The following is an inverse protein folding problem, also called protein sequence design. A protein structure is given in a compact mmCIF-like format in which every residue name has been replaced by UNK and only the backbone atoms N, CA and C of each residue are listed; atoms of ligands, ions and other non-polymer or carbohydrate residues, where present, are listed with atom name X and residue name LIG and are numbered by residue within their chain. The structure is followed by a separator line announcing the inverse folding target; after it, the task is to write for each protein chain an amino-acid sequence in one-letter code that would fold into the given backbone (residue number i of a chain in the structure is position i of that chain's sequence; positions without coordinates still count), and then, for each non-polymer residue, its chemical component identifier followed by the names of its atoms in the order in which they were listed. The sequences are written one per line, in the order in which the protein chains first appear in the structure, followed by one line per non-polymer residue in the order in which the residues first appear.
data_IF_820519553703
#
_entry.id   IF_820519553703
#
_cell.length_a   1.000
_cell.length_b   1.000
_cell.length_c   1.000
_cell.angle_alpha   90.00
_cell.angle_beta   90.00
_cell.angle_gamma   90.00
#
_symmetry.space_group_name_H-M   'P 1'
#
loop_
_entity.id
_entity.type
_entity.pdbx_description
1 polymer ?
#
# COMPACT_ATOMS: atom_id res chain seq x y z
N UNK A 1 -15.56 13.10 8.53
CA UNK A 1 -14.71 13.22 8.68
C UNK A 1 -13.22 14.10 7.60
N UNK A 2 -13.40 13.49 6.86
CA UNK A 2 -12.81 14.90 5.70
C UNK A 2 -13.52 14.87 4.27
N UNK A 3 -14.93 14.73 4.92
CA UNK A 3 -16.35 14.85 3.80
C UNK A 3 -16.38 16.02 3.05
N UNK A 4 -15.86 17.08 4.06
CA UNK A 4 -16.05 18.58 3.97
C UNK A 4 -14.91 19.27 3.00
N UNK A 5 -14.08 18.74 2.48
CA UNK A 5 -12.95 18.94 1.85
C UNK A 5 -13.40 18.77 0.15
N UNK A 6 -13.14 19.96 -0.46
CA UNK A 6 -13.70 20.40 -1.89
C UNK A 6 -13.17 19.45 -2.79
N UNK A 7 -11.57 19.06 -3.01
CA UNK A 7 -10.95 18.41 -3.18
C UNK A 7 -11.05 16.89 -2.89
N UNK A 8 -11.50 16.29 -2.40
CA UNK A 8 -11.52 15.04 -2.01
C UNK A 8 -12.87 14.17 -2.85
N UNK A 9 -12.00 13.40 -3.61
CA UNK A 9 -12.64 12.22 -4.05
C UNK A 9 -13.20 10.72 -3.27
N UNK A 10 -13.93 10.53 -2.69
CA UNK A 10 -14.31 9.41 -1.80
C UNK A 10 -14.56 8.35 -2.71
N UNK A 11 -14.01 7.29 -2.67
CA UNK A 11 -14.40 6.00 -3.18
C UNK A 11 -14.70 4.48 -2.60
N UNK A 12 -15.73 4.39 -2.48
CA UNK A 12 -15.69 2.91 -1.70
C UNK A 12 -16.49 1.75 -1.94
N UNK A 13 -16.51 0.60 -1.73
CA UNK A 13 -16.80 -0.80 -2.08
C UNK A 13 -18.17 -0.72 -1.59
N UNK A 14 -19.40 -1.18 -2.56
CA UNK A 14 -20.52 -1.42 -1.95
C UNK A 14 -20.96 -3.30 -2.58
N UNK A 15 -20.77 -3.47 -1.24
CA UNK A 15 -21.42 -5.41 -1.15
C UNK A 15 -22.67 -5.41 -1.76
N UNK A 16 -22.53 -5.94 -3.31
CA UNK A 16 -23.99 -5.61 -3.94
C UNK A 16 -24.64 -6.75 -4.22
N UNK A 17 -26.11 -7.90 -3.42
CA UNK A 17 -25.88 -9.28 -2.87
C UNK A 17 -27.21 -9.65 -4.19
N UNK A 18 -27.20 -8.92 -5.58
CA UNK A 18 -28.12 -9.07 -6.43
C UNK A 18 -27.72 -9.82 -7.70
N UNK A 19 -28.15 -10.52 -8.27
CA UNK A 19 -27.42 -11.24 -9.54
C UNK A 19 -27.82 -10.25 -10.47
N UNK A 20 -26.57 -9.98 -11.10
CA UNK A 20 -26.57 -9.01 -12.70
C UNK A 20 -26.28 -7.46 -12.40
N UNK A 21 -25.81 -7.41 -10.98
CA UNK A 21 -25.29 -6.37 -10.87
C UNK A 21 -23.89 -5.65 -11.25
N UNK A 22 -23.33 -4.83 -11.84
CA UNK A 22 -21.46 -4.50 -11.80
C UNK A 22 -21.28 -4.39 -10.42
N UNK A 23 -20.27 -5.10 -9.83
CA UNK A 23 -19.80 -4.99 -8.51
C UNK A 23 -17.93 -4.64 -9.47
N UNK A 24 -17.69 -3.63 -8.46
CA UNK A 24 -16.36 -3.01 -8.58
C UNK A 24 -15.80 -3.18 -6.75
N UNK A 25 -14.94 -3.92 -6.79
CA UNK A 25 -13.82 -4.27 -5.79
C UNK A 25 -12.75 -2.94 -5.40
N UNK A 26 -11.89 -3.11 -4.30
CA UNK A 26 -11.44 -2.38 -4.00
C UNK A 26 -9.75 -1.85 -5.21
N UNK A 27 -9.63 -2.89 -6.18
CA UNK A 27 -8.67 -3.19 -6.87
C UNK A 27 -9.31 -2.62 -7.72
N UNK A 28 -10.37 -2.43 -8.14
CA UNK A 28 -11.03 -1.59 -9.86
C UNK A 28 -11.15 -0.37 -9.06
N UNK A 29 -11.48 0.09 -7.71
CA UNK A 29 -11.34 1.34 -7.71
C UNK A 29 -10.08 2.02 -7.67
N UNK A 30 -9.04 1.05 -7.42
CA UNK A 30 -7.64 1.39 -7.04
C UNK A 30 -7.61 1.59 -8.49
N UNK A 31 -7.50 1.29 -9.55
CA UNK A 31 -6.76 1.11 -11.10
C UNK A 31 -7.89 2.00 -11.49
N UNK A 32 -8.91 2.40 -11.31
CA UNK A 32 -9.86 3.96 -11.73
C UNK A 32 -9.15 5.56 -11.73
N UNK A 33 -8.99 4.88 -9.46
CA UNK A 33 -7.97 6.09 -8.94
C UNK A 33 -6.90 6.96 -9.85
N UNK A 34 -6.36 5.67 -10.46
CA UNK A 34 -4.80 6.55 -11.15
C UNK A 34 -5.46 6.50 -13.01
N UNK A 35 -6.60 6.78 -13.16
CA UNK A 35 -6.84 7.41 -14.26
C UNK A 35 -7.35 8.75 -14.05
N UNK A 36 -7.29 9.04 -12.74
CA UNK A 36 -7.62 10.63 -12.30
C UNK A 36 -6.47 11.25 -12.00
N UNK A 37 -6.20 12.26 -12.31
CA UNK A 37 -5.00 13.41 -12.15
C UNK A 37 -5.08 13.64 -10.45
N UNK A 38 -4.46 12.58 -9.52
CA UNK A 38 -4.29 12.99 -8.56
C UNK A 38 -3.19 13.51 -7.40
N UNK A 39 -3.18 14.11 -6.68
CA UNK A 39 -1.97 15.05 -6.08
C UNK A 39 -1.29 13.57 -5.07
N UNK A 40 -2.53 13.11 -4.29
CA UNK A 40 -2.43 12.21 -3.14
C UNK A 40 -3.49 10.99 -3.44
N UNK A 41 -2.77 9.72 -3.48
CA UNK A 41 -3.49 8.58 -3.66
C UNK A 41 -3.02 7.98 -2.16
N UNK A 42 -5.12 7.27 -1.22
CA UNK A 42 -4.79 6.85 -0.07
C UNK A 42 -6.04 6.04 -0.24
N UNK A 43 -5.17 4.61 0.50
CA UNK A 43 -6.08 3.48 0.34
C UNK A 43 -6.28 3.47 2.21
N UNK A 44 -7.36 3.32 2.38
CA UNK A 44 -7.74 3.20 3.92
C UNK A 44 -7.16 1.56 4.36
N UNK A 45 -7.38 0.82 3.41
CA UNK A 45 -6.33 -0.61 3.54
C UNK A 45 -6.41 -1.53 2.58
N UNK A 46 -5.10 -2.21 2.66
CA UNK A 46 -4.59 -2.81 1.75
C UNK A 46 -4.91 -4.57 2.20
N UNK A 47 -5.64 -4.99 1.18
CA UNK A 47 -6.05 -6.37 1.87
C UNK A 47 -5.69 -7.75 0.76
N UNK A 48 -4.90 -6.90 -0.95
CA UNK A 48 -5.20 -7.70 -1.82
C UNK A 48 -4.40 -7.13 -3.12
N UNK A 49 -4.78 -7.18 -4.11
CA UNK A 49 -4.50 -6.99 -5.51
C UNK A 49 -3.92 -5.36 -5.36
N UNK A 50 -4.83 -4.87 -4.67
CA UNK A 50 -4.87 -3.17 -4.60
C UNK A 50 -3.21 -2.48 -4.39
N UNK A 51 -2.65 -3.40 -3.49
CA UNK A 51 -1.63 -3.03 -3.43
C UNK A 51 -0.53 -2.85 -4.94
N UNK A 52 -0.70 -3.44 -5.62
CA UNK A 52 0.10 -3.68 -7.13
C UNK A 52 -0.33 -1.72 -7.51
N UNK A 53 -1.45 -1.46 -7.47
CA UNK A 53 -2.06 -0.56 -8.31
C UNK A 53 -1.54 0.80 -7.22
N UNK A 54 -1.34 0.60 -5.89
CA UNK A 54 -1.12 1.98 -5.25
C UNK A 54 0.89 2.30 -5.52
N UNK A 55 1.34 1.04 -5.55
CA UNK A 55 2.79 0.78 -5.90
C UNK A 55 3.09 1.42 -7.42
N UNK A 56 2.31 1.10 -8.27
CA UNK A 56 2.20 1.66 -9.83
C UNK A 56 2.07 3.32 -9.90
N UNK A 57 0.92 3.97 -9.09
CA UNK A 57 0.95 5.34 -8.32
C UNK A 57 2.36 5.63 -7.57
N UNK A 58 2.58 5.37 -6.78
CA UNK A 58 3.80 5.80 -6.17
C UNK A 58 5.25 5.84 -7.28
N UNK A 59 5.23 4.56 -8.01
CA UNK A 59 5.79 4.69 -9.58
C UNK A 59 5.97 5.79 -10.19
N UNK A 60 4.86 6.05 -10.56
CA UNK A 60 4.51 6.93 -11.22
C UNK A 60 4.83 8.30 -10.93
N UNK A 61 5.20 8.56 -9.73
CA UNK A 61 5.67 10.33 -8.74
C UNK A 61 3.94 10.79 -7.91
N UNK A 62 2.73 9.82 -7.88
CA UNK A 62 2.14 9.91 -6.62
C UNK A 62 2.29 10.09 -5.43
N UNK A 63 1.86 10.42 -4.60
CA UNK A 63 2.24 10.67 -3.48
C UNK A 63 1.29 9.65 -2.80
N UNK A 64 1.32 8.62 -1.95
CA UNK A 64 0.74 7.05 -1.79
C UNK A 64 0.74 7.13 -0.28
N UNK A 65 -0.50 6.47 0.36
CA UNK A 65 -0.67 6.74 2.08
C UNK A 65 -1.21 5.32 2.10
N UNK A 66 -1.08 4.37 2.89
CA UNK A 66 -1.99 3.15 2.41
C UNK A 66 -1.90 2.43 4.19
N UNK A 67 -3.32 1.77 4.48
CA UNK A 67 -2.76 0.88 6.21
C UNK A 67 -2.75 -0.77 5.66
N UNK A 68 -2.33 -1.27 6.46
CA UNK A 68 -1.98 -2.40 5.79
C UNK A 68 -1.41 -3.19 7.67
N UNK A 69 -2.07 -4.27 7.74
CA UNK A 69 -2.31 -4.88 9.20
C UNK A 69 -0.80 -5.91 9.24
N UNK A 70 0.16 -5.53 10.52
CA UNK A 70 1.22 -6.48 10.49
C UNK A 70 1.34 -6.61 11.60
N UNK A 71 1.89 -7.48 12.68
CA UNK A 71 3.19 -7.28 13.68
C UNK A 71 4.32 -6.88 13.98
N UNK A 72 5.18 -5.81 12.94
CA UNK A 72 5.76 -5.15 12.56
C UNK A 72 6.05 -4.53 11.80
N UNK A 73 6.74 -3.40 11.26
CA UNK A 73 6.80 -2.83 9.61
C UNK A 73 7.67 -3.61 8.53
N UNK A 74 8.40 -4.53 9.38
CA UNK A 74 9.21 -5.60 8.40
C UNK A 74 7.86 -6.86 8.08
N UNK A 75 7.02 -7.31 8.94
CA UNK A 75 5.88 -8.08 8.44
C UNK A 75 5.10 -7.53 7.62
N UNK A 76 4.43 -5.78 7.66
CA UNK A 76 3.73 -5.46 7.17
C UNK A 76 4.23 -5.32 5.18
N UNK A 77 5.36 -5.12 5.48
CA UNK A 77 6.18 -4.69 3.69
C UNK A 77 6.30 -6.51 3.26
N UNK A 78 6.66 -7.53 4.21
CA UNK A 78 6.60 -8.76 3.57
C UNK A 78 4.93 -9.22 3.25
N UNK A 79 4.19 -8.54 3.76
CA UNK A 79 2.05 -9.16 3.41
C UNK A 79 2.53 -8.19 2.02
N UNK A 80 3.12 -6.77 2.03
CA UNK A 80 2.64 -6.32 0.71
C UNK A 80 3.29 -7.21 -0.17
N UNK A 81 3.99 -7.83 -0.62
CA UNK A 81 5.16 -8.68 -1.25
C UNK A 81 4.05 -9.86 -1.27
N UNK A 82 3.35 -10.41 -0.95
CA UNK A 82 2.27 -11.41 -1.15
C UNK A 82 0.90 -10.73 -1.64
N UNK A 83 0.84 -9.72 -1.23
CA UNK A 83 -0.41 -9.08 -2.04
C UNK A 83 -0.19 -8.76 -3.65
N UNK A 84 1.23 -8.67 -3.94
CA UNK A 84 1.53 -8.35 -5.23
C UNK A 84 1.61 -9.14 -5.94
N UNK A 85 2.01 -9.99 -5.48
CA UNK A 85 1.97 -11.56 -6.34
C UNK A 85 0.73 -12.37 -6.97
N UNK A 86 -0.38 -12.38 -5.49
CA UNK A 86 -1.49 -11.68 -5.83
C UNK A 86 -2.38 -11.22 -7.11
N UNK A 87 -1.57 -10.24 -7.38
CA UNK A 87 -2.31 -9.21 -8.70
C UNK A 87 -1.42 -9.70 -9.86
N UNK A 88 0.08 -9.87 -10.11
CA UNK A 88 0.69 -10.29 -11.02
C UNK A 88 1.43 -11.72 -11.00
N UNK A 89 2.53 -11.48 -11.92
CA UNK A 89 2.99 -12.79 -12.48
C UNK A 89 4.85 -12.45 -11.87
N UNK A 90 4.50 -11.55 -11.39
CA UNK A 90 5.93 -11.48 -10.34
C UNK A 90 6.66 -12.50 -9.22
N UNK A 91 8.36 -12.29 -9.77
CA UNK A 91 8.75 -13.31 -8.74
C UNK A 91 9.04 -12.12 -7.20
N UNK A 92 8.66 -13.42 -6.19
CA UNK A 92 9.25 -12.60 -4.82
C UNK A 92 10.00 -11.53 -4.54
N UNK A 93 11.02 -11.44 -5.08
CA UNK A 93 12.34 -10.88 -5.41
C UNK A 93 11.98 -9.26 -6.35
N UNK A 94 11.27 -9.53 -7.42
CA UNK A 94 10.63 -8.34 -7.99
C UNK A 94 9.82 -7.63 -7.59
N UNK A 95 9.05 -8.42 -6.42
CA UNK A 95 7.69 -7.98 -5.75
C UNK A 95 8.47 -6.89 -5.02
N UNK A 96 9.54 -7.24 -4.02
CA UNK A 96 10.37 -6.51 -3.29
C UNK A 96 10.89 -5.38 -3.95
N UNK A 97 11.80 -5.57 -4.53
CA UNK A 97 12.18 -4.43 -5.19
C UNK A 97 11.05 -3.12 -5.39
N UNK A 98 9.57 -3.48 -6.22
CA UNK A 98 9.09 -2.69 -6.23
C UNK A 98 8.60 -1.94 -5.01
N UNK A 99 9.29 -2.41 -3.79
CA UNK A 99 8.18 -1.94 -2.64
C UNK A 99 9.71 -0.51 -2.01
N UNK A 100 10.80 -0.35 -2.56
CA UNK A 100 12.20 0.17 -2.62
C UNK A 100 11.24 1.75 -2.57
N UNK A 101 10.56 1.99 -3.67
CA UNK A 101 9.55 3.48 -3.70
C UNK A 101 8.57 3.44 -1.98
N UNK A 102 8.64 2.42 -1.70
CA UNK A 102 8.21 3.15 -0.55
C UNK A 102 8.77 3.94 0.68
N UNK A 103 8.63 5.13 1.11
CA UNK A 103 9.76 6.08 1.94
C UNK A 103 9.82 5.66 3.62
N UNK A 104 8.42 5.78 3.84
CA UNK A 104 8.90 5.32 5.56
C UNK A 104 7.40 4.66 5.26
N UNK A 105 7.40 3.33 6.95
CA UNK A 105 6.65 2.30 7.60
C UNK A 105 6.14 2.49 8.86
N UNK A 106 5.28 3.12 9.17
CA UNK A 106 4.93 3.52 11.04
C UNK A 106 4.08 2.12 11.13
N UNK A 107 4.54 1.85 11.93
CA UNK A 107 4.00 0.70 12.77
C UNK A 107 3.73 1.19 14.22
N UNK A 108 2.36 0.94 14.47
CA UNK A 108 1.43 1.18 15.64
C UNK A 108 0.64 -0.69 15.84
N UNK A 109 0.52 -0.38 17.87
CA UNK A 109 0.08 -1.33 18.36
C UNK A 109 -0.86 -0.43 19.63
N UNK A 110 -1.70 -0.40 19.75
CA UNK A 110 -2.78 -0.39 20.94
C UNK A 110 -2.59 1.22 20.48
N UNK A 111 -2.72 2.03 19.54
CA UNK A 111 -2.76 3.18 19.19
C UNK A 111 -1.71 4.07 19.81
N UNK A 112 -0.53 3.33 19.31
CA UNK A 112 0.96 3.94 20.03
C UNK A 112 2.10 3.75 18.89
N UNK A 113 2.70 4.22 18.35
CA UNK A 113 4.02 4.24 17.30
C UNK A 113 4.67 2.95 18.13
N UNK A 114 4.94 2.54 17.61
CA UNK A 114 6.26 1.31 18.32
C UNK A 114 7.37 1.23 17.23
N UNK A 115 7.44 1.57 15.88
CA UNK A 115 8.46 1.61 15.17
C UNK A 115 7.99 2.53 13.76
N UNK A 116 8.81 2.91 13.29
CA UNK A 116 9.16 4.13 12.39
C UNK A 116 10.35 3.87 11.61
N UNK A 117 10.39 2.83 10.06
CA UNK A 117 11.44 2.46 9.50
C UNK A 117 11.44 3.34 8.33
N UNK A 118 12.40 3.86 7.73
CA UNK A 118 12.62 4.13 6.44
C UNK A 118 13.18 2.99 5.84
N UNK A 119 12.67 2.60 4.42
CA UNK A 119 13.32 1.78 3.32
C UNK A 119 14.14 3.03 2.23
N UNK A 120 15.45 2.47 2.55
CA UNK A 120 16.93 3.15 2.20
C UNK A 120 17.14 2.58 0.80
N UNK A 121 17.14 1.43 0.88
CA UNK A 121 17.61 1.20 -0.57
C UNK A 121 17.10 -0.87 -0.54
N UNK A 122 17.92 -1.56 -1.42
CA UNK A 122 18.22 -2.82 -2.15
C UNK A 122 19.62 -3.25 -1.40
N UNK A 123 19.49 -4.81 -1.12
CA UNK A 123 20.65 -4.97 -0.95
C UNK A 123 20.62 -6.33 -2.26
N UNK A 124 21.65 -6.41 -3.11
CA UNK A 124 21.42 -7.16 -4.03
C UNK A 124 22.06 -8.83 -4.25
N UNK A 125 23.05 -8.69 -2.77
CA UNK A 125 23.52 -10.16 -2.43
C UNK A 125 22.68 -10.89 -1.57
N UNK A 126 22.12 -10.09 -0.62
CA UNK A 126 21.05 -10.76 0.48
C UNK A 126 19.54 -10.51 -0.17
N UNK A 127 18.93 -10.22 -1.32
CA UNK A 127 18.13 -10.58 -1.80
C UNK A 127 16.84 -9.22 -1.17
N UNK A 128 17.40 -8.20 -0.14
CA UNK A 128 16.43 -7.95 0.49
C UNK A 128 16.20 -6.32 0.63
N UNK A 129 15.40 -5.73 0.77
CA UNK A 129 15.18 -4.21 1.32
C UNK A 129 15.97 -3.66 2.85
N UNK A 130 16.72 -2.88 2.70
CA UNK A 130 17.25 -2.08 3.54
C UNK A 130 16.52 -1.28 4.20
N UNK A 131 16.64 -1.46 5.74
CA UNK A 131 15.55 0.12 6.39
C UNK A 131 16.32 0.43 7.16
N UNK A 132 16.24 1.20 7.57
CA UNK A 132 16.70 2.59 8.70
C UNK A 132 15.56 2.81 9.97
N UNK A 133 15.70 2.39 10.74
CA UNK A 133 14.81 2.71 11.92
C UNK A 133 15.44 3.90 12.44
N UNK A 134 14.04 5.06 11.98
CA UNK A 134 13.95 6.42 12.92
C UNK A 134 13.84 6.13 14.27
N UNK A 135 12.86 5.40 14.53
CA UNK A 135 12.15 5.34 15.77
C UNK A 135 11.55 3.93 16.13
N UNK A 136 12.05 3.53 17.00
CA UNK A 136 12.07 1.94 17.85
C UNK A 136 11.74 2.20 19.26
N UNK A 137 10.70 1.78 19.83
CA UNK A 137 10.35 1.19 21.43
C UNK A 137 10.95 0.16 22.07
N UNK A 138 11.92 0.37 22.76
CA UNK A 138 12.08 -1.12 23.45
C UNK A 138 11.21 -1.78 24.34
#
# INVERSE_FOLDING_TARGET
MFSDHPDLMFQHTVLNRGEGKIQYDLKDLARNGLLVDLDYFIIGEIKGGEALYMLNAAYTGHRCWASVHGASSTEAINKLVDYIKYASDYTREEAMQMLTHINTVVFMKSFHVKEIAEVVGWDDDKKKLIYKYVYKED
#
